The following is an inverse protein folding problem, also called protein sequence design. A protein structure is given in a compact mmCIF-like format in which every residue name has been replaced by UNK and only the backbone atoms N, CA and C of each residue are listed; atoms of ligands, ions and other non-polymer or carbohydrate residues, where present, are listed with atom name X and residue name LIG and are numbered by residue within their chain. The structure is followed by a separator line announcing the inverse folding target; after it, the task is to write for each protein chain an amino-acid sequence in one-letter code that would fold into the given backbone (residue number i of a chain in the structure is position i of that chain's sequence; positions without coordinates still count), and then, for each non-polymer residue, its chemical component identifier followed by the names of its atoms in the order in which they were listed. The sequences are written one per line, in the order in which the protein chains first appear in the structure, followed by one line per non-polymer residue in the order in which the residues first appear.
data_IF_769502129683
#
_entry.id   IF_769502129683
#
_cell.length_a   1.000
_cell.length_b   1.000
_cell.length_c   1.000
_cell.angle_alpha   90.00
_cell.angle_beta   90.00
_cell.angle_gamma   90.00
#
_symmetry.space_group_name_H-M   'P 1'
#
loop_
_entity.id
_entity.type
_entity.pdbx_description
1 polymer ?
#
# COMPACT_ATOMS: atom_id res chain seq x y z
N UNK A 1 17.30 -0.54 3.76
CA UNK A 1 16.29 0.72 3.97
C UNK A 1 14.91 0.45 3.39
N UNK A 2 14.07 1.11 3.88
CA UNK A 2 12.54 0.47 3.67
C UNK A 2 11.34 1.82 2.99
N UNK A 3 11.77 1.16 1.66
CA UNK A 3 10.49 2.01 0.94
C UNK A 3 9.39 1.43 0.98
N UNK A 4 8.57 1.74 1.88
CA UNK A 4 7.35 1.95 2.01
C UNK A 4 6.75 3.19 1.43
N UNK A 5 5.75 2.67 -0.02
CA UNK A 5 5.43 3.82 -0.82
C UNK A 5 4.43 4.79 -0.50
N UNK A 6 3.69 4.58 0.86
CA UNK A 6 3.08 4.96 1.68
C UNK A 6 2.56 4.57 2.86
N UNK A 7 2.37 5.31 4.10
CA UNK A 7 1.57 5.35 4.94
C UNK A 7 1.02 5.78 5.28
N UNK A 8 -0.39 5.72 6.12
CA UNK A 8 -1.53 5.88 7.13
C UNK A 8 -1.85 5.67 8.38
N UNK A 9 -2.13 6.42 9.50
CA UNK A 9 -2.73 6.34 10.69
C UNK A 9 -4.11 6.61 10.17
N UNK A 10 -5.01 5.15 10.91
CA UNK A 10 -6.55 4.93 9.89
C UNK A 10 -6.85 6.01 11.23
N UNK A 11 -8.42 6.24 11.32
CA UNK A 11 -9.34 6.86 12.55
C UNK A 11 -9.08 6.31 13.67
N UNK A 12 -8.90 4.58 13.36
CA UNK A 12 -9.00 3.93 14.28
C UNK A 12 -8.09 3.91 15.31
N UNK A 13 -6.92 4.54 15.12
CA UNK A 13 -5.36 4.19 15.54
C UNK A 13 -4.28 3.09 14.64
N UNK A 14 -5.27 2.35 13.74
CA UNK A 14 -4.49 1.15 13.33
C UNK A 14 -3.51 2.07 11.89
N UNK A 15 -2.46 1.17 11.86
CA UNK A 15 -2.07 1.38 10.21
C UNK A 15 -1.91 0.72 9.49
N UNK A 16 -2.03 1.36 7.73
CA UNK A 16 -2.43 0.87 6.50
C UNK A 16 -0.89 1.76 5.80
N UNK A 17 -0.39 1.03 5.20
CA UNK A 17 0.80 0.60 3.92
C UNK A 17 0.43 0.48 2.99
N UNK A 18 0.79 1.02 1.77
CA UNK A 18 1.00 0.24 0.79
C UNK A 18 2.36 0.44 -0.04
N UNK A 19 2.59 -0.96 -0.67
CA UNK A 19 3.68 -1.11 -1.23
C UNK A 19 3.43 -1.13 -2.84
N UNK A 20 4.43 -0.85 -3.19
CA UNK A 20 4.10 -0.71 -5.01
C UNK A 20 5.14 -1.30 -5.82
N UNK A 21 5.06 -2.36 -6.34
CA UNK A 21 5.76 -3.59 -6.62
C UNK A 21 6.15 -3.46 -8.61
N UNK A 22 7.48 -2.80 -8.66
CA UNK A 22 7.91 -2.77 -10.02
C UNK A 22 8.02 -3.72 -10.43
N UNK A 23 7.82 -3.83 -12.64
CA UNK A 23 7.58 -4.63 -12.75
C UNK A 23 8.81 -5.61 -13.41
N UNK A 24 9.64 -5.44 -12.42
CA UNK A 24 10.88 -6.99 -12.21
C UNK A 24 11.34 -7.70 -11.05
N UNK A 25 9.68 -8.06 -11.06
CA UNK A 25 9.37 -8.65 -9.62
C UNK A 25 9.29 -10.46 -9.65
N UNK A 26 10.04 -10.97 -10.74
CA UNK A 26 10.01 -12.83 -10.37
C UNK A 26 11.26 -13.00 -10.79
N UNK A 27 12.14 -13.23 -9.47
CA UNK A 27 13.42 -13.40 -9.47
C UNK A 27 12.92 -14.24 -8.00
N UNK A 28 13.71 -15.78 -8.01
CA UNK A 28 13.39 -16.62 -6.97
C UNK A 28 13.87 -16.24 -5.31
N UNK A 29 14.72 -15.33 -5.74
CA UNK A 29 15.29 -14.85 -4.08
C UNK A 29 14.57 -13.61 -3.81
N UNK A 30 14.07 -13.39 -4.83
CA UNK A 30 12.84 -12.05 -3.89
C UNK A 30 11.40 -12.71 -3.62
N UNK A 31 10.82 -13.83 -4.08
CA UNK A 31 9.85 -14.39 -3.40
C UNK A 31 9.81 -14.87 -2.21
N UNK A 32 10.81 -15.67 -1.48
CA UNK A 32 11.07 -15.76 0.23
C UNK A 32 10.78 -14.40 0.47
N UNK A 33 11.92 -12.99 0.40
CA UNK A 33 11.85 -11.83 1.09
C UNK A 33 10.48 -11.49 1.03
N UNK A 34 9.81 -11.63 -0.22
CA UNK A 34 7.98 -11.12 -0.15
C UNK A 34 7.32 -12.20 1.03
N UNK A 35 7.64 -13.21 0.98
CA UNK A 35 6.78 -14.29 2.06
C UNK A 35 7.38 -13.79 3.62
N UNK A 36 8.64 -13.50 3.43
CA UNK A 36 9.23 -12.94 5.06
C UNK A 36 8.64 -11.70 5.33
N UNK A 37 8.48 -10.78 3.92
CA UNK A 37 7.80 -9.29 4.74
C UNK A 37 6.44 -9.58 5.00
N UNK A 38 5.78 -10.40 4.39
CA UNK A 38 4.09 -11.08 4.27
C UNK A 38 4.19 -11.19 5.95
N UNK A 39 4.80 -11.97 6.44
CA UNK A 39 4.81 -12.33 7.77
C UNK A 39 5.38 -11.30 8.84
N UNK A 40 6.36 -10.44 7.82
CA UNK A 40 6.87 -9.15 9.61
C UNK A 40 5.52 -8.12 9.70
N UNK A 41 4.75 -8.17 8.47
CA UNK A 41 3.73 -7.56 8.11
C UNK A 41 2.48 -7.78 9.29
N UNK A 42 2.42 -9.02 9.16
CA UNK A 42 1.66 -9.94 10.41
C UNK A 42 1.69 -9.61 11.82
N UNK A 43 2.59 -9.74 12.26
CA UNK A 43 3.71 -9.76 13.43
C UNK A 43 3.41 -8.19 13.80
N UNK A 44 3.16 -7.05 13.36
CA UNK A 44 3.79 -5.66 13.35
C UNK A 44 2.17 -5.28 13.77
N UNK A 45 0.52 -5.67 13.35
CA UNK A 45 0.27 -5.53 14.02
C UNK A 45 -0.86 -4.46 12.61
N UNK A 46 0.37 -3.91 11.17
CA UNK A 46 0.11 -3.41 10.33
C UNK A 46 -0.87 -3.78 9.61
N UNK A 47 -2.16 -3.44 8.83
CA UNK A 47 -2.28 -3.76 7.37
C UNK A 47 -1.64 -3.67 5.84
N UNK A 48 -1.61 -3.92 5.08
CA UNK A 48 -0.83 -3.60 4.07
C UNK A 48 -1.61 -4.10 2.44
N UNK A 49 -1.47 -3.21 2.03
CA UNK A 49 -1.76 -3.52 0.52
C UNK A 49 -0.84 -3.33 -0.42
N UNK A 50 -0.50 -4.05 -1.16
CA UNK A 50 0.03 -4.48 -2.29
C UNK A 50 -0.50 -3.88 -3.93
N UNK A 51 0.39 -2.94 -4.60
CA UNK A 51 0.16 -2.73 -6.06
C UNK A 51 1.25 -2.63 -6.79
N UNK A 52 0.50 -3.45 -8.13
CA UNK A 52 1.88 -3.49 -9.18
C UNK A 52 2.27 -2.03 -9.60
N UNK A 53 3.13 -1.51 -10.29
CA UNK A 53 3.55 -0.30 -10.89
C UNK A 53 2.62 -0.41 -12.00
N UNK A 54 2.38 -1.25 -12.68
CA UNK A 54 1.62 -0.96 -13.85
C UNK A 54 -0.06 -1.05 -13.18
N UNK A 55 -0.65 -1.29 -12.66
CA UNK A 55 -1.49 -1.41 -11.65
C UNK A 55 -2.20 0.55 -11.01
N UNK A 56 -0.99 0.86 -10.56
CA UNK A 56 -0.86 2.33 -10.64
C UNK A 56 -0.60 3.23 -11.16
N UNK A 57 -0.30 2.89 -12.63
CA UNK A 57 -0.26 3.48 -13.91
C UNK A 57 -1.42 3.67 -14.66
N UNK A 58 -1.80 2.49 -14.83
CA UNK A 58 -2.52 1.76 -15.92
C UNK A 58 -4.79 2.13 -14.89
N UNK A 59 -4.52 1.92 -13.45
CA UNK A 59 -6.06 1.70 -12.81
C UNK A 59 -5.80 2.37 -12.04
N UNK A 60 -5.52 3.21 -11.82
CA UNK A 60 -5.18 4.20 -10.50
C UNK A 60 -6.49 4.57 -9.68
N UNK A 61 -7.66 4.44 -10.27
CA UNK A 61 -8.68 4.74 -9.51
C UNK A 61 -9.47 3.48 -8.71
N UNK A 62 -8.38 2.06 -9.12
CA UNK A 62 -9.24 1.02 -8.59
C UNK A 62 -8.17 0.99 -6.86
N UNK A 63 -7.15 1.32 -7.31
CA UNK A 63 -6.01 1.42 -6.32
C UNK A 63 -6.15 3.00 -5.28
N UNK A 64 -7.53 3.99 -5.29
CA UNK A 64 -7.56 4.87 -4.88
C UNK A 64 -8.90 4.39 -4.37
N UNK A 65 -9.77 3.44 -4.66
CA UNK A 65 -11.13 3.20 -4.60
C UNK A 65 -10.86 2.36 -3.24
N UNK A 66 -10.09 1.02 -3.78
CA UNK A 66 -9.50 0.09 -2.25
C UNK A 66 -8.76 0.83 -1.15
N UNK A 67 -8.41 1.59 -1.10
CA UNK A 67 -7.53 2.86 -0.59
C UNK A 67 -8.53 3.68 0.38
N UNK A 68 -9.85 4.21 0.06
CA UNK A 68 -10.72 4.41 0.16
C UNK A 68 -11.56 3.38 1.51
N UNK A 69 -11.89 2.25 1.35
CA UNK A 69 -12.34 1.25 1.59
C UNK A 69 -11.45 0.68 2.51
N UNK A 70 -10.40 1.02 2.54
CA UNK A 70 -9.81 0.63 3.63
C UNK A 70 -9.34 1.72 4.76
N UNK A 71 -10.00 2.40 4.77
CA UNK A 71 -10.42 3.96 5.68
C UNK A 71 -9.37 5.04 5.42
N UNK A 72 -8.83 5.00 4.61
CA UNK A 72 -7.57 6.12 3.98
C UNK A 72 -8.56 7.36 3.64
N UNK A 73 -8.21 8.86 4.61
CA UNK A 73 -9.54 9.67 4.12
C UNK A 73 -9.09 10.46 3.02
N UNK A 74 -9.97 10.90 2.36
CA UNK A 74 -10.21 11.94 0.98
C UNK A 74 -9.53 13.04 1.79
N UNK A 75 -8.89 13.85 1.04
CA UNK A 75 -8.45 15.12 1.34
C UNK A 75 -9.33 15.93 0.26
N UNK A 76 -10.15 16.86 1.73
CA UNK A 76 -11.50 17.58 0.87
C UNK A 76 -10.82 18.59 0.53
N UNK A 77 -10.75 18.64 -1.07
CA UNK A 77 -10.74 20.12 -1.50
C UNK A 77 -10.91 21.22 -0.63
N UNK A 78 -10.12 22.24 -0.26
CA UNK A 78 -10.65 22.81 0.65
C UNK A 78 -11.51 24.10 -0.64
N UNK A 79 -12.93 24.47 -0.02
CA UNK A 79 -13.64 24.88 -0.67
C UNK A 79 -13.20 26.91 -1.11
N UNK A 80 -13.09 26.49 -2.41
CA UNK A 80 -12.27 28.30 -2.49
C UNK A 80 -11.08 28.35 -3.27
N UNK A 81 -10.87 27.24 -4.20
CA UNK A 81 -9.56 27.94 -5.41
C UNK A 81 -10.36 28.20 -6.47
#
# INVERSE_FOLDING_TARGET
MRYLDAEWVLPDGSHLVLEIDGAHHLDVGQWESDLRRERAVVLSGRRVLRASSTEVRLEPQRIARDLRAAGVPTCQTPPGL
#
